data_IF_489715661677
#
_entry.id   IF_489715661677
#
_cell.length_a   1.000
_cell.length_b   1.000
_cell.length_c   1.000
_cell.angle_alpha   90.00
_cell.angle_beta   90.00
_cell.angle_gamma   90.00
#
_symmetry.space_group_name_H-M   'P 1'
#
loop_
_entity.id
_entity.type
_entity.pdbx_description
1 polymer ?
#
# COMPACT_ATOMS: atom_id res chain seq x y z
N UNK A 1 28.82 3.40 1.17
CA UNK A 1 28.49 2.82 2.71
C UNK A 1 29.90 2.36 3.00
N UNK A 2 30.50 2.50 3.58
CA UNK A 2 31.53 1.23 4.32
C UNK A 2 30.80 0.77 5.55
N UNK A 3 30.77 -0.97 5.20
CA UNK A 3 29.98 -1.54 5.97
C UNK A 3 31.61 -1.89 6.67
N UNK A 4 32.39 -1.86 7.83
CA UNK A 4 33.28 -2.30 8.72
C UNK A 4 32.22 -3.62 9.21
N UNK A 5 33.16 -5.15 9.17
CA UNK A 5 32.45 -6.06 9.32
C UNK A 5 33.39 -6.36 9.88
N UNK A 6 33.80 -6.38 11.37
CA UNK A 6 34.76 -7.16 12.56
C UNK A 6 33.60 -8.67 12.97
N UNK A 7 34.63 -9.35 12.37
CA UNK A 7 34.20 -10.92 11.80
C UNK A 7 35.32 -11.59 12.89
N UNK A 8 34.68 -12.00 14.08
CA UNK A 8 35.50 -13.18 15.47
C UNK A 8 34.77 -14.43 15.06
N UNK A 9 33.98 -14.95 14.08
CA UNK A 9 33.97 -16.36 13.60
C UNK A 9 32.40 -16.52 12.49
N UNK A 10 32.34 -17.42 12.49
CA UNK A 10 30.72 -17.74 11.42
C UNK A 10 29.27 -18.11 11.61
N UNK A 11 29.63 -18.02 13.16
CA UNK A 11 27.77 -17.91 14.00
C UNK A 11 27.46 -16.59 14.36
N UNK A 12 28.71 -15.44 14.23
CA UNK A 12 28.14 -13.89 14.49
C UNK A 12 27.85 -13.69 12.86
N UNK A 13 28.42 -14.25 11.60
CA UNK A 13 28.58 -14.17 10.38
C UNK A 13 26.53 -13.92 9.95
N UNK A 14 26.49 -15.57 10.59
CA UNK A 14 25.05 -15.81 10.04
C UNK A 14 24.03 -14.96 11.03
N UNK A 15 24.21 -14.51 12.19
CA UNK A 15 23.51 -13.70 13.06
C UNK A 15 23.21 -12.34 12.47
N UNK A 16 24.36 -11.66 12.09
CA UNK A 16 24.22 -10.52 11.15
C UNK A 16 23.83 -10.95 9.84
N UNK A 17 23.98 -11.87 9.28
CA UNK A 17 23.11 -11.53 7.90
C UNK A 17 21.29 -11.90 8.43
N UNK A 18 21.53 -12.49 9.53
CA UNK A 18 19.74 -12.69 9.65
C UNK A 18 19.11 -11.12 10.33
N UNK A 19 19.86 -10.80 10.82
CA UNK A 19 19.35 -9.20 11.29
C UNK A 19 19.24 -7.84 9.96
N UNK A 20 20.31 -8.29 9.60
CA UNK A 20 20.29 -7.36 7.48
C UNK A 20 18.87 -8.07 7.36
N UNK A 21 18.45 -8.92 6.51
CA UNK A 21 17.24 -9.90 6.04
C UNK A 21 16.31 -9.63 7.04
N UNK A 22 15.90 -8.87 8.62
CA UNK A 22 15.12 -8.99 9.44
C UNK A 22 14.89 -7.30 9.13
N UNK A 23 16.08 -6.28 9.23
CA UNK A 23 15.87 -5.02 8.43
C UNK A 23 15.11 -4.28 7.54
N UNK A 24 16.26 -5.38 5.81
CA UNK A 24 15.66 -5.19 4.96
C UNK A 24 14.19 -5.61 4.77
N UNK A 25 13.56 -6.41 5.29
CA UNK A 25 12.50 -6.61 5.67
C UNK A 25 11.32 -5.93 6.53
N UNK A 26 11.47 -5.37 7.05
CA UNK A 26 10.83 -4.15 7.72
C UNK A 26 10.91 -2.72 7.14
N UNK A 27 11.92 -2.39 6.14
CA UNK A 27 12.21 -1.24 5.31
C UNK A 27 10.94 -1.44 4.17
N UNK A 28 11.06 -3.02 3.50
CA UNK A 28 9.85 -3.01 2.53
C UNK A 28 8.86 -3.14 2.61
N UNK A 29 8.13 -3.66 3.78
CA UNK A 29 6.32 -3.54 4.61
C UNK A 29 6.21 -2.17 4.93
N UNK A 30 7.42 -1.66 5.26
CA UNK A 30 6.90 0.46 5.40
C UNK A 30 6.61 1.01 4.32
N UNK A 31 7.81 0.64 3.64
CA UNK A 31 7.52 1.23 1.76
C UNK A 31 6.37 1.05 1.15
N UNK A 32 5.65 -0.32 1.32
CA UNK A 32 4.63 -0.69 0.11
C UNK A 32 3.10 0.28 1.42
N UNK A 33 3.50 -0.08 2.36
CA UNK A 33 2.31 0.55 3.85
C UNK A 33 2.36 2.12 2.63
N UNK A 34 3.18 2.92 2.81
CA UNK A 34 3.57 4.04 2.56
C UNK A 34 3.37 4.70 1.09
N UNK A 35 3.43 3.97 -0.04
CA UNK A 35 2.98 3.90 -1.35
C UNK A 35 0.98 3.70 -1.17
N UNK A 36 0.57 2.16 -0.19
CA UNK A 36 -0.48 2.34 -0.27
C UNK A 36 -1.34 3.67 0.28
N UNK A 37 -0.55 3.77 1.53
CA UNK A 37 -1.62 5.29 2.23
C UNK A 37 -1.59 6.22 1.26
N UNK A 38 -0.85 6.63 0.36
CA UNK A 38 -1.02 7.65 -0.83
C UNK A 38 -2.14 7.10 -2.05
N UNK A 39 -2.03 6.14 -2.14
CA UNK A 39 -3.58 5.53 -3.14
C UNK A 39 -4.55 5.47 -2.31
N UNK A 40 -4.46 5.25 -0.94
CA UNK A 40 -5.88 5.08 -0.25
C UNK A 40 -6.39 6.53 -0.09
N UNK A 41 -5.79 7.90 -0.10
CA UNK A 41 -5.98 8.96 -0.12
C UNK A 41 -6.73 9.55 -1.24
N UNK A 42 -5.89 9.07 -2.21
CA UNK A 42 -6.52 9.57 -3.97
C UNK A 42 -7.78 8.84 -4.02
N UNK A 43 -7.49 7.59 -4.12
CA UNK A 43 -8.84 6.71 -3.81
C UNK A 43 -10.39 7.36 -3.70
N UNK A 44 -10.07 7.60 -2.30
CA UNK A 44 -10.98 8.57 -1.58
C UNK A 44 -11.60 9.88 -1.94
N UNK A 45 -10.79 10.62 -2.30
CA UNK A 45 -10.68 12.01 -2.75
C UNK A 45 -11.54 11.47 -4.38
N UNK A 46 -11.31 11.01 -5.13
CA UNK A 46 -11.87 10.42 -6.36
C UNK A 46 -13.46 9.35 -6.60
N UNK A 47 -13.11 8.95 -5.06
CA UNK A 47 -14.54 8.31 -4.56
C UNK A 47 -16.22 8.58 -5.28
N UNK A 48 -17.00 7.88 -5.88
CA UNK A 48 -18.30 8.92 -5.55
C UNK A 48 -18.92 8.73 -4.50
N UNK A 49 -19.40 9.69 -3.99
CA UNK A 49 -20.33 9.79 -2.86
C UNK A 49 -21.83 9.79 -3.90
N UNK A 50 -22.42 9.25 -2.34
CA UNK A 50 -24.13 9.17 -2.34
C UNK A 50 -24.64 10.04 -1.71
N UNK A 51 -25.85 10.60 -2.52
CA UNK A 51 -27.08 11.36 -1.58
C UNK A 51 -27.61 11.35 -0.93
N UNK A 52 -27.41 9.86 -0.69
CA UNK A 52 -28.43 9.08 0.27
C UNK A 52 -28.10 9.20 1.76
N UNK A 53 -28.53 10.49 2.64
CA UNK A 53 -28.03 10.56 3.87
C UNK A 53 -28.17 9.22 5.00
N UNK A 54 -27.45 9.58 5.91
CA UNK A 54 -27.76 8.31 6.88
C UNK A 54 -26.42 8.41 7.86
N UNK A 55 -26.10 7.85 9.21
CA UNK A 55 -24.82 6.88 9.01
C UNK A 55 -24.22 5.64 8.61
N UNK A 56 -24.41 5.49 7.26
CA UNK A 56 -23.86 4.29 6.87
C UNK A 56 -22.49 4.66 5.85
N UNK A 57 -21.38 4.00 6.17
CA UNK A 57 -20.07 4.28 5.62
C UNK A 57 -20.32 4.77 4.02
N UNK A 58 -19.71 5.66 3.64
CA UNK A 58 -19.33 6.08 2.38
C UNK A 58 -18.40 5.38 1.69
N UNK A 59 -18.18 5.38 0.39
CA UNK A 59 -17.16 4.91 -0.71
C UNK A 59 -15.74 5.86 -0.04
N UNK A 60 -15.74 6.95 -0.27
CA UNK A 60 -14.51 8.32 -0.35
C UNK A 60 -14.56 8.52 1.17
N UNK A 61 -14.59 7.78 2.51
CA UNK A 61 -14.57 7.78 3.42
C UNK A 61 -14.24 6.21 3.96
N UNK A 62 -13.86 5.09 3.17
CA UNK A 62 -13.52 3.77 3.84
C UNK A 62 -12.65 2.97 2.77
N UNK A 63 -11.98 3.27 1.77
CA UNK A 63 -10.24 2.71 1.30
C UNK A 63 -9.47 3.14 2.07
N UNK A 64 -8.99 1.93 2.77
CA UNK A 64 -8.24 2.05 3.69
C UNK A 64 -6.72 0.90 2.76
N UNK A 65 -5.58 0.98 3.61
CA UNK A 65 -4.48 -0.26 3.53
C UNK A 65 -4.54 -1.09 4.49
N UNK A 66 -4.46 -1.98 3.87
CA UNK A 66 -4.92 -3.51 4.58
C UNK A 66 -3.75 -3.30 5.62
N UNK A 67 -3.70 -4.29 7.14
CA UNK A 67 -3.41 -3.94 8.13
C UNK A 67 -2.44 -5.30 8.06
N UNK A 68 -2.26 -6.37 6.98
CA UNK A 68 -1.50 -7.51 6.73
C UNK A 68 -0.73 -6.94 5.32
N UNK A 69 0.56 -6.82 5.26
CA UNK A 69 1.35 -7.12 4.19
C UNK A 69 0.91 -8.32 3.85
N UNK A 70 1.16 -8.80 1.99
CA UNK A 70 0.87 -9.73 1.95
C UNK A 70 2.21 -10.07 0.62
N UNK A 71 2.41 -11.82 0.43
CA UNK A 71 3.53 -12.05 -0.37
C UNK A 71 2.87 -13.04 -1.38
N UNK A 72 3.43 -12.78 -2.45
CA UNK A 72 2.68 -13.30 -3.74
C UNK A 72 3.79 -14.40 -3.64
N UNK A 73 3.61 -15.37 -4.88
CA UNK A 73 4.21 -16.86 -4.83
C UNK A 73 5.70 -16.70 -5.58
N UNK A 74 5.93 -15.42 -5.50
CA UNK A 74 7.72 -14.98 -5.96
C UNK A 74 8.34 -14.38 -4.60
N UNK A 75 7.25 -14.16 -4.03
CA UNK A 75 7.74 -13.84 -2.97
C UNK A 75 7.98 -12.09 -2.03
N UNK A 76 7.34 -11.38 -3.39
CA UNK A 76 7.50 -9.97 -3.56
C UNK A 76 6.75 -9.42 -2.56
N UNK A 77 6.86 -8.28 -1.90
CA UNK A 77 5.80 -7.97 -0.60
C UNK A 77 4.96 -6.70 -0.76
N UNK A 78 3.91 -6.69 -0.88
CA UNK A 78 3.05 -5.65 -1.38
C UNK A 78 1.79 -6.09 -0.73
N UNK A 79 1.23 -4.53 -0.53
CA UNK A 79 -0.10 -4.03 0.65
C UNK A 79 -1.23 -3.98 -0.49
N UNK A 80 -2.31 -4.58 0.78
CA UNK A 80 -3.59 -4.13 0.19
C UNK A 80 -4.22 -2.85 0.45
N UNK A 81 -4.50 -2.26 -0.83
CA UNK A 81 -5.66 -1.21 -1.07
C UNK A 81 -6.54 -1.25 -1.25
N UNK A 82 -7.89 -0.69 -0.40
CA UNK A 82 -9.50 -1.14 -0.73
C UNK A 82 -10.36 -0.92 0.24
N UNK A 83 -11.64 -0.93 0.00
CA UNK A 83 -12.86 -0.74 0.64
C UNK A 83 -12.22 -1.79 2.43
N UNK A 84 -13.17 -1.47 3.01
CA UNK A 84 -13.50 -2.43 4.03
C UNK A 84 -14.94 -3.33 4.25
N UNK A 85 -14.97 -3.95 4.95
CA UNK A 85 -16.34 -5.21 3.74
C UNK A 85 -17.41 -4.24 4.18
N UNK A 86 -17.85 -3.27 4.90
CA UNK A 86 -19.44 -2.52 4.76
C UNK A 86 -19.54 -1.70 3.48
N UNK A 87 -18.50 -1.57 2.72
CA UNK A 87 -18.38 -0.42 1.51
C UNK A 87 -17.88 -1.84 -0.07
N UNK A 88 -17.34 -2.72 0.70
CA UNK A 88 -16.72 -3.40 -0.59
C UNK A 88 -17.29 -4.02 -1.84
N UNK A 89 -18.47 -4.20 -1.22
CA UNK A 89 -19.72 -4.76 -2.42
C UNK A 89 -19.92 -3.43 -3.28
N UNK A 90 -20.26 -2.30 -2.65
CA UNK A 90 -20.29 -1.16 -3.54
C UNK A 90 -19.48 -0.52 -4.50
N UNK A 91 -18.21 -0.31 -4.06
CA UNK A 91 -17.07 -0.29 -4.97
C UNK A 91 -16.94 -0.10 -6.33
N UNK A 92 -17.57 -2.31 -6.51
CA UNK A 92 -17.64 -2.24 -7.79
C UNK A 92 -18.90 -2.50 -9.01
N UNK A 93 -19.54 -1.29 -8.19
CA UNK A 93 -20.78 -1.17 -9.10
C UNK A 93 -20.55 0.19 -9.91
N UNK A 94 -19.62 1.42 -9.09
CA UNK A 94 -18.97 2.32 -9.91
C UNK A 94 -18.07 2.44 -10.75
N UNK A 95 -17.12 1.35 -10.30
CA UNK A 95 -15.80 0.94 -10.92
C UNK A 95 -16.22 0.17 -12.07
N UNK A 96 -17.25 -0.44 -12.67
CA UNK A 96 -17.85 -1.73 -13.23
C UNK A 96 -18.72 -0.84 -14.26
N UNK A 97 -19.72 -0.42 -13.67
CA UNK A 97 -20.81 0.10 -14.12
C UNK A 97 -21.62 -1.55 -14.17
N UNK A 98 -23.16 -1.08 -14.14
CA UNK A 98 -24.33 -1.91 -14.25
C UNK A 98 -25.18 -1.47 -15.30
N UNK A 99 -26.17 -2.19 -15.38
CA UNK A 99 -27.37 -2.27 -16.62
C UNK A 99 -27.34 -0.72 -17.18
N UNK A 100 -27.80 -0.06 -15.48
CA UNK A 100 -28.45 1.24 -15.50
C UNK A 100 -27.34 2.38 -15.31
N UNK A 101 -26.06 2.09 -15.24
CA UNK A 101 -25.17 3.33 -14.77
C UNK A 101 -23.72 3.14 -15.66
N UNK A 102 -23.16 4.14 -15.91
CA UNK A 102 -22.09 3.59 -17.01
C UNK A 102 -20.73 3.50 -15.94
N UNK A 103 -19.85 2.37 -15.93
CA UNK A 103 -18.80 2.50 -15.44
C UNK A 103 -18.08 3.82 -15.32
N UNK A 104 -17.55 4.09 -13.81
CA UNK A 104 -16.97 5.29 -13.49
C UNK A 104 -15.22 4.82 -12.65
N UNK A 105 -14.44 4.46 -14.17
CA UNK A 105 -13.42 3.74 -13.12
C UNK A 105 -12.28 4.23 -12.17
N UNK A 106 -12.89 4.51 -10.78
CA UNK A 106 -12.13 5.41 -10.32
C UNK A 106 -11.23 5.58 -9.33
N UNK A 107 -11.15 3.69 -9.29
CA UNK A 107 -9.74 3.30 -8.66
C UNK A 107 -8.58 3.28 -9.62
N UNK A 108 -8.83 2.70 -11.01
CA UNK A 108 -8.03 2.47 -11.93
C UNK A 108 -7.04 4.33 -12.11
N UNK A 109 -8.54 5.44 -12.31
CA UNK A 109 -7.77 6.92 -12.30
C UNK A 109 -7.21 6.99 -11.27
N UNK A 110 -7.48 6.52 -9.74
CA UNK A 110 -6.67 6.99 -9.02
C UNK A 110 -5.33 6.66 -8.74
N UNK A 111 -4.97 5.34 -9.49
CA UNK A 111 -3.80 4.36 -9.72
C UNK A 111 -3.03 5.30 -10.49
N UNK A 112 -3.39 5.52 -11.30
CA UNK A 112 -2.47 6.47 -12.68
C UNK A 112 -2.32 7.65 -12.13
N UNK A 113 -3.53 8.29 -11.47
CA UNK A 113 -2.65 9.94 -10.69
C UNK A 113 -2.20 9.64 -9.79
N UNK A 114 -1.87 8.92 -9.27
CA UNK A 114 -1.52 8.91 -7.68
C UNK A 114 -0.21 8.58 -8.46
N UNK A 115 0.44 7.45 -9.27
CA UNK A 115 1.71 6.69 -9.20
C UNK A 115 2.82 7.47 -9.11
N UNK A 116 2.86 9.00 -9.42
CA UNK A 116 4.19 9.08 -9.06
C UNK A 116 4.79 9.70 -7.70
N UNK A 117 3.30 9.88 -6.86
CA UNK A 117 3.47 10.61 -5.49
C UNK A 117 3.39 9.24 -5.22
N UNK A 118 2.81 7.82 -5.12
CA UNK A 118 3.59 6.85 -4.47
C UNK A 118 5.02 6.50 -4.29
N UNK A 119 5.58 6.45 -5.82
CA UNK A 119 7.27 6.43 -5.83
C UNK A 119 7.81 7.00 -4.89
N UNK A 120 7.49 8.51 -4.59
CA UNK A 120 8.16 9.46 -4.48
C UNK A 120 8.15 9.05 -2.58
N UNK A 121 6.92 8.39 -2.17
CA UNK A 121 6.47 7.86 -0.96
C UNK A 121 7.26 7.05 -0.47
N UNK A 122 7.54 5.79 -1.61
CA UNK A 122 7.94 4.60 -1.22
C UNK A 122 10.25 5.24 -1.35
N UNK A 123 9.88 5.78 -2.17
CA UNK A 123 11.52 6.34 -2.40
C UNK A 123 12.46 7.02 -1.22
N UNK A 124 11.32 7.81 -0.31
CA UNK A 124 11.68 8.38 0.82
C UNK A 124 11.67 7.48 1.78
N UNK A 125 11.13 6.67 1.70
CA UNK A 125 11.07 5.52 2.92
C UNK A 125 12.31 4.74 2.96
N UNK A 126 12.43 3.79 1.62
CA UNK A 126 14.08 3.40 1.29
C UNK A 126 14.79 4.40 1.97
N UNK A 127 15.18 5.37 1.69
CA UNK A 127 16.43 5.87 1.55
C UNK A 127 16.34 6.47 3.25
N UNK A 128 15.12 6.77 3.67
CA UNK A 128 15.44 6.85 5.29
C UNK A 128 15.88 5.89 5.96
N UNK A 129 15.36 4.56 5.46
CA UNK A 129 15.42 3.18 6.02
C UNK A 129 17.15 2.38 5.93
N UNK A 130 17.57 2.98 4.71
CA UNK A 130 18.57 2.77 4.44
C UNK A 130 19.76 3.72 4.65
N UNK A 131 19.36 5.02 5.18
CA UNK A 131 19.93 5.95 5.63
C UNK A 131 20.98 6.74 3.98
N UNK A 132 20.19 6.23 3.38
CA UNK A 132 20.69 7.11 1.93
C UNK A 132 20.30 8.29 1.88
#
# INVERSE_FOLDING_TARGET
MNFELELKGFKELESTFADLARKDEKIHKATVKAGGAVLAEVINDNAPRSAIGGRHPHIDEDIIVGNRIKRDEDGEIYAVVGPTKDTKFRVHLPEFGTIHQAANPFIRNSMIQANDKMLDAMEKVIKSGYKL
#
